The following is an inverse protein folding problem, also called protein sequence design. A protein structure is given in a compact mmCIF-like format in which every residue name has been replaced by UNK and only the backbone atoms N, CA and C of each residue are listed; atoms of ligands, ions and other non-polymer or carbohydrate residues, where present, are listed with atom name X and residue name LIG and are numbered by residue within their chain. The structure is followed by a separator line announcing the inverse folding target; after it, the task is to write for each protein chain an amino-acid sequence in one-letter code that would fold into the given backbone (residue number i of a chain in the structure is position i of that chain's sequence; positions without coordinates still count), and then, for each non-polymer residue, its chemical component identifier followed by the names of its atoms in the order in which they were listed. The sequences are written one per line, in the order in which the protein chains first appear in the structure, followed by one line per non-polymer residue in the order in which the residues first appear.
data_IF_642415970487
#
_entry.id   IF_642415970487
#
_cell.length_a   1.000
_cell.length_b   1.000
_cell.length_c   1.000
_cell.angle_alpha   90.00
_cell.angle_beta   90.00
_cell.angle_gamma   90.00
#
_symmetry.space_group_name_H-M   'P 1'
#
loop_
_entity.id
_entity.type
_entity.pdbx_description
1 polymer ?
#
# COMPACT_ATOMS: atom_id res chain seq x y z
N UNK A 1 -6.54 11.57 12.67
CA UNK A 1 -6.23 12.57 12.09
C UNK A 1 -5.70 12.32 10.96
N UNK A 2 -5.66 12.55 9.28
CA UNK A 2 -4.77 12.24 8.85
C UNK A 2 -3.95 12.91 8.42
N UNK A 3 -2.41 12.20 8.16
CA UNK A 3 -1.42 12.96 7.55
C UNK A 3 -1.31 14.17 6.44
N UNK A 4 -1.97 12.93 5.00
CA UNK A 4 -1.73 13.74 3.76
C UNK A 4 -2.93 14.02 3.21
N UNK A 5 -3.19 14.20 2.36
CA UNK A 5 -4.42 14.84 1.53
C UNK A 5 -4.33 13.12 0.56
N UNK A 6 -3.46 12.67 0.18
CA UNK A 6 -3.67 11.13 -0.46
C UNK A 6 -3.96 10.15 0.78
N UNK A 7 -3.72 9.97 1.75
CA UNK A 7 -3.90 9.66 3.00
C UNK A 7 -5.72 9.61 3.27
N UNK A 8 -6.21 11.15 3.08
CA UNK A 8 -7.65 10.97 3.17
C UNK A 8 -8.58 10.40 1.99
N UNK A 9 -8.37 10.83 0.49
CA UNK A 9 -8.55 10.38 -0.45
C UNK A 9 -8.39 8.68 -0.40
N UNK A 10 -7.28 7.78 -0.01
CA UNK A 10 -7.40 6.89 0.01
C UNK A 10 -8.31 6.10 0.80
N UNK A 11 -8.50 6.77 2.07
CA UNK A 11 -9.48 6.22 3.50
C UNK A 11 -10.83 6.69 2.80
N UNK A 12 -11.35 7.95 1.77
CA UNK A 12 -12.72 7.95 1.17
C UNK A 12 -12.92 7.08 0.23
N UNK A 13 -12.02 6.43 -0.22
CA UNK A 13 -12.66 5.04 -1.31
C UNK A 13 -13.10 5.81 -2.69
N UNK A 14 -12.71 6.72 -2.84
CA UNK A 14 -12.61 7.28 -4.43
C UNK A 14 -11.17 7.38 -4.92
N UNK A 15 -10.98 6.54 -5.98
CA UNK A 15 -9.59 6.23 -7.01
C UNK A 15 -9.42 7.21 -7.76
N UNK A 16 -10.34 8.70 -7.80
CA UNK A 16 -10.51 9.56 -8.86
C UNK A 16 -9.15 10.75 -8.46
N UNK A 17 -9.77 10.63 -6.97
CA UNK A 17 -9.16 11.52 -6.22
C UNK A 17 -7.52 11.42 -5.83
N UNK A 18 -7.47 10.01 -5.62
CA UNK A 18 -5.78 9.23 -5.74
C UNK A 18 -5.45 9.35 -6.97
N UNK A 19 -5.82 9.37 -8.16
CA UNK A 19 -5.07 9.55 -9.20
C UNK A 19 -4.88 10.74 -9.59
N UNK A 20 -5.63 11.76 -9.34
CA UNK A 20 -5.57 13.13 -9.88
C UNK A 20 -4.56 13.29 -8.41
N UNK A 21 -4.36 13.70 -7.45
CA UNK A 21 -2.98 13.37 -6.48
C UNK A 21 -1.79 13.22 -6.37
N UNK A 22 -1.82 11.94 -7.18
CA UNK A 22 -0.53 11.21 -7.96
C UNK A 22 -0.13 11.78 -9.10
N UNK A 23 -1.26 12.34 -9.85
CA UNK A 23 -0.81 12.88 -11.27
C UNK A 23 -0.27 14.33 -10.88
N UNK A 24 -0.63 15.18 -9.40
CA UNK A 24 -0.12 16.48 -9.60
C UNK A 24 1.39 15.98 -8.44
N UNK A 25 2.00 14.86 -8.22
CA UNK A 25 3.18 14.86 -7.73
C UNK A 25 2.92 14.70 -6.16
N UNK A 26 1.98 13.94 -6.15
CA UNK A 26 1.59 13.59 -4.55
C UNK A 26 2.79 12.68 -3.96
N UNK A 27 3.41 12.42 -3.01
CA UNK A 27 4.60 11.85 -2.74
C UNK A 27 3.46 10.43 -2.05
N UNK A 28 3.75 8.97 -3.14
CA UNK A 28 2.69 8.37 -2.10
C UNK A 28 2.83 7.30 -1.18
N UNK A 29 4.30 7.60 -0.80
CA UNK A 29 4.82 7.07 0.38
C UNK A 29 5.11 7.93 1.70
N UNK A 30 4.21 8.65 1.49
CA UNK A 30 4.27 10.00 2.58
C UNK A 30 3.71 9.57 3.86
N UNK A 31 4.24 9.89 4.75
CA UNK A 31 4.14 8.80 5.87
C UNK A 31 3.71 10.20 7.12
N UNK A 32 2.30 10.12 7.70
CA UNK A 32 1.97 10.42 8.89
C UNK A 32 0.00 10.09 9.12
N UNK A 33 -0.33 10.88 10.33
CA UNK A 33 -1.89 10.22 10.31
C UNK A 33 -1.83 9.11 11.26
N UNK A 34 -2.83 8.71 11.56
CA UNK A 34 -3.64 7.81 11.78
C UNK A 34 -3.16 5.84 11.21
N UNK A 35 -2.91 6.65 10.05
CA UNK A 35 -3.12 5.25 8.95
C UNK A 35 -1.50 4.71 9.03
N UNK A 36 -0.83 6.02 9.27
CA UNK A 36 0.46 5.95 8.68
C UNK A 36 0.51 6.37 7.01
N UNK A 37 0.55 5.90 6.08
CA UNK A 37 0.54 6.05 4.57
C UNK A 37 -1.00 5.66 3.82
N UNK A 38 -0.88 6.29 2.79
CA UNK A 38 -2.05 6.29 1.91
C UNK A 38 -2.36 4.54 1.31
N UNK A 39 -1.24 3.44 1.24
CA UNK A 39 -1.66 2.16 1.31
C UNK A 39 -2.38 1.56 2.29
N UNK A 40 -1.26 2.21 3.68
CA UNK A 40 -2.63 1.41 4.99
C UNK A 40 -3.56 2.21 5.35
N UNK A 41 -4.07 3.17 4.68
CA UNK A 41 -5.72 3.63 5.08
C UNK A 41 -6.26 2.95 4.07
N UNK A 42 -6.14 2.82 2.22
CA UNK A 42 -6.40 1.67 1.58
C UNK A 42 -7.08 0.43 2.21
N UNK A 43 -5.65 -0.41 2.39
CA UNK A 43 -6.10 -1.61 3.01
C UNK A 43 -6.84 -1.60 4.58
N UNK A 44 -6.87 -0.52 5.82
CA UNK A 44 -7.65 -0.64 6.87
C UNK A 44 -8.61 -0.73 6.31
N UNK A 45 -9.18 0.05 5.10
CA UNK A 45 -10.63 0.37 4.93
C UNK A 45 -10.95 -0.76 3.81
N UNK A 46 -10.01 -1.56 3.08
CA UNK A 46 -10.81 -2.98 2.16
C UNK A 46 -10.63 -2.12 0.82
N UNK A 47 -10.20 -0.98 0.39
CA UNK A 47 -10.63 -0.19 -0.68
C UNK A 47 -9.86 -0.72 -1.77
N UNK A 48 -9.46 -1.74 -2.12
CA UNK A 48 -9.01 -2.63 -3.50
C UNK A 48 -8.80 -1.62 -4.54
N UNK A 49 -9.36 -1.31 -5.23
CA UNK A 49 -8.56 -0.54 -6.28
C UNK A 49 -7.36 0.76 -5.86
N UNK A 50 -8.34 0.91 -4.92
CA UNK A 50 -7.14 2.02 -4.32
C UNK A 50 -5.59 1.47 -3.78
N UNK A 51 -5.82 0.58 -3.75
CA UNK A 51 -4.52 0.06 -3.72
C UNK A 51 -3.99 -0.28 -4.31
N UNK A 52 -4.00 -1.05 -5.61
CA UNK A 52 -3.78 -1.19 -7.09
C UNK A 52 -3.01 0.07 -7.32
N UNK A 53 -3.69 0.78 -7.26
CA UNK A 53 -3.38 2.44 -8.23
C UNK A 53 -2.28 2.79 -7.34
N UNK A 54 -2.36 2.85 -6.13
CA UNK A 54 -0.96 3.47 -5.12
C UNK A 54 0.87 2.17 -5.58
N UNK A 55 -0.01 0.70 -5.45
CA UNK A 55 1.33 0.21 -6.16
C UNK A 55 1.86 0.25 -7.10
N UNK A 56 0.91 0.57 -8.16
CA UNK A 56 1.24 0.71 -9.11
C UNK A 56 1.86 2.08 -9.28
N UNK A 57 2.01 2.89 -8.53
CA UNK A 57 2.44 4.24 -8.41
C UNK A 57 4.06 3.91 -7.63
N UNK A 58 4.50 2.83 -7.14
CA UNK A 58 5.53 2.56 -5.92
C UNK A 58 5.28 2.35 -5.03
N UNK A 59 4.38 2.78 -4.56
CA UNK A 59 4.37 2.33 -3.10
C UNK A 59 4.99 0.73 -2.34
N UNK A 60 5.21 1.34 -1.36
CA UNK A 60 6.05 0.68 -0.35
C UNK A 60 5.23 -0.16 0.03
N UNK A 61 5.12 -1.76 -0.67
CA UNK A 61 4.49 -2.41 0.47
C UNK A 61 4.97 -2.70 1.65
N UNK A 62 5.74 -2.47 2.23
CA UNK A 62 6.34 -2.86 3.65
C UNK A 62 6.64 -1.88 4.28
N UNK A 63 5.98 -1.13 4.00
CA UNK A 63 6.20 0.73 4.99
C UNK A 63 5.72 0.46 6.23
N UNK A 64 6.77 0.93 7.40
CA UNK A 64 5.59 1.05 9.11
C UNK A 64 5.68 2.38 9.21
N UNK A 65 4.33 1.97 9.78
CA UNK A 65 3.55 3.22 10.38
C UNK A 65 2.19 3.16 11.04
N UNK A 66 1.52 3.89 11.06
CA UNK A 66 0.07 3.91 11.63
C UNK A 66 -0.15 2.72 12.83
N UNK A 67 -1.51 2.56 13.33
CA UNK A 67 -2.20 2.09 13.94
C UNK A 67 -1.83 0.24 14.06
N UNK A 68 -1.44 0.08 12.41
CA UNK A 68 -1.53 -1.93 12.13
C UNK A 68 -0.53 -1.92 11.73
N UNK A 69 0.88 -1.39 11.85
CA UNK A 69 2.08 -1.37 11.61
C UNK A 69 2.48 -1.50 9.79
N UNK A 70 2.09 -2.49 9.57
CA UNK A 70 1.68 -2.47 7.58
C UNK A 70 0.85 -2.54 6.82
N UNK A 71 0.87 -2.52 5.42
CA UNK A 71 -0.58 -2.06 4.58
C UNK A 71 -1.18 -3.88 5.05
N UNK A 72 -0.38 -5.08 4.68
CA UNK A 72 -1.08 -6.52 5.49
C UNK A 72 -1.94 -6.29 6.66
N UNK A 73 -0.78 -5.85 7.17
CA UNK A 73 -1.21 -6.22 8.92
C UNK A 73 -2.55 -5.38 8.74
N UNK A 74 -2.72 -4.04 8.34
CA UNK A 74 -4.00 -3.55 8.08
C UNK A 74 -5.40 -4.09 7.60
N UNK A 75 -5.24 -4.83 6.55
CA UNK A 75 -6.27 -5.87 6.13
C UNK A 75 -6.70 -7.16 6.71
N UNK A 76 -5.30 -7.64 7.44
CA UNK A 76 -5.50 -8.44 8.17
C UNK A 76 -6.21 -8.20 9.07
N UNK A 77 -6.35 -7.14 9.97
CA UNK A 77 -6.66 -6.95 11.37
C UNK A 77 -8.48 -6.57 11.19
N UNK A 78 -8.25 -6.05 9.77
CA UNK A 78 -9.90 -5.74 9.53
C UNK A 78 -10.28 -7.14 8.74
N UNK A 79 -9.78 -7.63 8.35
CA UNK A 79 -10.81 -8.87 7.49
C UNK A 79 -10.92 -8.60 5.97
N UNK A 80 -10.11 -8.04 5.80
CA UNK A 80 -10.06 -7.64 4.32
C UNK A 80 -9.47 -8.26 3.05
N UNK A 81 -10.36 -9.48 2.64
CA UNK A 81 -9.63 -10.67 1.93
C UNK A 81 -8.96 -10.47 0.84
N UNK A 82 -9.84 -9.60 -0.02
CA UNK A 82 -9.28 -9.28 -1.50
C UNK A 82 -7.78 -8.56 -1.58
N UNK A 83 -7.91 -7.53 -0.10
CA UNK A 83 -6.77 -6.64 -0.11
C UNK A 83 -5.39 -7.51 0.22
N UNK A 84 -5.50 -8.32 1.11
CA UNK A 84 -5.05 -9.23 1.81
C UNK A 84 -4.16 -9.95 0.56
N UNK A 85 -5.19 -10.64 -0.10
CA UNK A 85 -4.61 -11.44 -1.32
C UNK A 85 -3.35 -10.60 -2.30
N UNK A 86 -4.07 -9.57 -2.50
CA UNK A 86 -3.47 -8.80 -3.14
C UNK A 86 -1.87 -8.48 -2.13
N UNK A 87 -1.67 -7.98 -1.18
CA UNK A 87 -0.40 -7.67 -1.02
C UNK A 87 0.54 -8.76 -0.80
N UNK A 88 -0.32 -10.32 -0.24
CA UNK A 88 0.84 -11.61 -0.49
C UNK A 88 0.73 -11.78 -1.65
N UNK A 89 0.96 -11.62 -2.84
CA UNK A 89 0.81 -11.69 -3.70
C UNK A 89 1.91 -11.11 -4.40
N UNK A 90 2.25 -9.82 -4.12
CA UNK A 90 3.12 -8.66 -4.16
C UNK A 90 4.74 -9.45 -3.59
N UNK A 91 4.48 -9.42 -2.04
CA UNK A 91 5.43 -9.76 -1.16
C UNK A 91 5.87 -11.23 -1.29
N UNK A 92 5.39 -12.07 -2.36
CA UNK A 92 5.74 -13.41 -2.94
C UNK A 92 6.27 -12.70 -4.52
N UNK A 93 5.97 -12.22 -5.00
CA UNK A 93 6.70 -12.23 -6.07
C UNK A 93 7.79 -11.33 -6.23
N UNK A 94 8.15 -10.64 -4.68
CA UNK A 94 9.69 -9.73 -4.46
C UNK A 94 10.59 -10.90 -4.03
N UNK A 95 9.92 -11.73 -3.07
CA UNK A 95 10.74 -12.71 -2.22
C UNK A 95 11.28 -13.97 -3.60
N UNK A 96 10.30 -14.59 -4.45
CA UNK A 96 10.83 -15.56 -5.56
C UNK A 96 11.88 -14.48 -6.48
N UNK A 97 11.32 -13.60 -6.43
CA UNK A 97 12.71 -12.29 -7.91
C UNK A 97 14.19 -12.29 -6.44
N UNK A 98 13.97 -11.91 -5.81
CA UNK A 98 15.18 -12.37 -5.05
C UNK A 98 16.27 -13.69 -4.82
N UNK A 99 15.30 -14.40 -4.33
CA UNK A 99 15.71 -15.92 -4.37
C UNK A 99 16.20 -16.41 -5.80
N UNK A 100 15.66 -15.89 -6.83
CA UNK A 100 15.99 -16.05 -8.24
C UNK A 100 17.53 -15.35 -8.86
N UNK A 101 17.39 -13.54 -8.33
CA UNK A 101 19.20 -13.24 -8.51
C UNK A 101 19.86 -13.89 -7.51
N UNK A 102 19.82 -14.44 -6.31
CA UNK A 102 20.76 -14.67 -5.32
C UNK A 102 21.33 -16.22 -5.76
N UNK A 103 20.44 -17.16 -6.49
CA UNK A 103 20.58 -18.60 -7.04
C UNK A 103 21.40 -18.48 -8.35
N UNK A 104 20.98 -17.50 -9.29
CA UNK A 104 21.56 -17.19 -10.62
C UNK A 104 23.06 -16.02 -10.74
N UNK A 105 23.14 -14.65 -9.30
CA UNK A 105 23.60 -14.00 -9.41
C UNK A 105 24.96 -13.97 -8.72
N UNK A 106 25.17 -15.73 -8.12
CA UNK A 106 26.69 -16.35 -7.95
C UNK A 106 27.71 -17.15 -8.52
N UNK A 107 27.56 -16.88 -9.76
CA UNK A 107 28.51 -17.47 -10.97
C UNK A 107 29.39 -16.32 -11.94
#
# INVERSE_FOLDING_TARGET
RYGTALQVASASGHPQFVEILLSNGADVNAQGGLYGNALQAASALGHLRIAEILLLHGADVNAQGGIHGNALQAALAKGYKTVTQLLLMLDRAISNWQDLMNTFGQT
#
